data_IF_567942676836
#
_entry.id   IF_567942676836
#
_cell.length_a   1.000
_cell.length_b   1.000
_cell.length_c   1.000
_cell.angle_alpha   90.00
_cell.angle_beta   90.00
_cell.angle_gamma   90.00
#
_symmetry.space_group_name_H-M   'P 1'
#
loop_
_entity.id
_entity.type
_entity.pdbx_description
1 polymer ?
#
# COMPACT_ATOMS: atom_id res chain seq x y z
N UNK A 1 -23.90 -43.72 -21.87
CA UNK A 1 -22.47 -44.21 -21.39
C UNK A 1 -21.29 -43.36 -21.32
N UNK A 2 -21.06 -41.69 -20.93
CA UNK A 2 -20.35 -40.81 -20.86
C UNK A 2 -20.37 -40.13 -20.03
N UNK A 3 -20.97 -40.49 -18.75
CA UNK A 3 -20.87 -39.40 -17.18
C UNK A 3 -20.19 -40.66 -16.17
N UNK A 4 -19.08 -41.40 -16.62
CA UNK A 4 -18.19 -41.72 -15.50
C UNK A 4 -16.99 -41.63 -15.46
N UNK A 5 -16.47 -40.60 -16.35
CA UNK A 5 -15.02 -40.41 -15.87
C UNK A 5 -14.45 -38.89 -15.58
N UNK A 6 -15.89 -38.13 -15.04
CA UNK A 6 -15.26 -36.88 -14.61
C UNK A 6 -15.01 -36.44 -13.29
N UNK A 7 -15.63 -37.53 -12.31
CA UNK A 7 -15.19 -37.49 -11.06
C UNK A 7 -13.83 -38.20 -10.35
N UNK A 8 -13.06 -38.67 -11.16
CA UNK A 8 -11.87 -39.34 -10.86
C UNK A 8 -10.73 -38.01 -10.95
N UNK A 9 -10.68 -37.13 -12.22
CA UNK A 9 -9.96 -35.74 -11.85
C UNK A 9 -9.92 -34.73 -10.94
N UNK A 10 -11.34 -34.74 -10.94
CA UNK A 10 -11.97 -33.83 -9.30
C UNK A 10 -11.22 -34.32 -8.05
N UNK A 11 -11.46 -35.80 -7.58
CA UNK A 11 -11.11 -36.05 -6.76
C UNK A 11 -9.80 -36.34 -6.51
N UNK A 12 -8.77 -36.72 -7.79
CA UNK A 12 -7.13 -36.79 -7.69
C UNK A 12 -6.88 -35.35 -7.43
N UNK A 13 -7.72 -34.26 -8.21
CA UNK A 13 -7.43 -32.74 -7.86
C UNK A 13 -7.02 -32.24 -6.32
N UNK A 14 -8.27 -32.68 -5.97
CA UNK A 14 -8.85 -32.18 -4.46
C UNK A 14 -7.81 -32.92 -3.45
N UNK A 15 -7.68 -34.47 -3.63
CA UNK A 15 -6.31 -35.09 -3.13
C UNK A 15 -4.57 -34.64 -3.25
N UNK A 16 -4.12 -34.02 -3.83
CA UNK A 16 -3.51 -33.03 -4.54
C UNK A 16 -3.11 -31.78 -3.33
N UNK A 17 -4.16 -31.15 -3.44
CA UNK A 17 -4.30 -29.91 -2.35
C UNK A 17 -4.50 -30.45 -1.27
N UNK A 18 -5.17 -31.37 -0.97
CA UNK A 18 -5.07 -31.81 0.58
C UNK A 18 -4.13 -32.47 1.09
N UNK A 19 -2.96 -33.28 0.21
CA UNK A 19 -1.94 -33.03 0.79
C UNK A 19 -0.66 -32.24 0.77
N UNK A 20 -0.97 -30.92 -0.11
CA UNK A 20 -0.27 -29.79 0.06
C UNK A 20 -0.31 -29.32 1.37
N UNK A 21 -1.61 -29.62 1.53
CA UNK A 21 -2.29 -28.63 3.47
C UNK A 21 -1.12 -29.66 4.31
N UNK A 22 -1.37 -30.99 3.98
CA UNK A 22 -0.92 -31.61 5.08
C UNK A 22 0.85 -31.54 5.16
N UNK A 23 1.62 -31.37 3.93
CA UNK A 23 2.58 -30.76 4.21
C UNK A 23 3.08 -29.48 4.68
N UNK A 24 2.19 -28.86 4.35
CA UNK A 24 2.45 -27.43 4.59
C UNK A 24 2.35 -27.29 6.52
N UNK A 25 1.24 -27.98 7.33
CA UNK A 25 1.03 -28.20 8.41
C UNK A 25 1.82 -28.92 9.04
N UNK A 26 2.72 -29.71 8.55
CA UNK A 26 4.03 -30.61 9.13
C UNK A 26 4.96 -29.71 8.45
N UNK A 27 5.25 -28.33 8.50
CA UNK A 27 6.19 -27.40 8.35
C UNK A 27 6.69 -27.65 7.04
N UNK A 28 6.96 -28.68 5.99
CA UNK A 28 7.49 -28.81 5.02
C UNK A 28 6.58 -28.40 4.10
N UNK A 29 8.00 -27.48 2.79
CA UNK A 29 6.83 -27.28 1.67
C UNK A 29 6.40 -27.92 0.57
N UNK A 30 5.72 -28.00 -0.33
CA UNK A 30 5.18 -29.06 -0.98
C UNK A 30 6.53 -28.45 -2.72
N UNK A 31 6.59 -29.45 -2.76
CA UNK A 31 7.92 -29.67 -3.46
C UNK A 31 8.54 -28.48 -4.09
N UNK A 32 9.61 -28.34 -4.75
CA UNK A 32 10.58 -27.61 -6.34
C UNK A 32 10.27 -28.19 -7.08
N UNK A 33 9.74 -29.43 -7.10
CA UNK A 33 10.18 -30.28 -7.85
C UNK A 33 9.54 -30.05 -9.16
N UNK A 34 9.77 -30.24 -10.22
CA UNK A 34 8.97 -30.05 -11.45
C UNK A 34 7.69 -30.99 -12.07
N UNK A 35 7.74 -32.36 -11.12
CA UNK A 35 6.71 -32.93 -10.86
C UNK A 35 5.31 -32.10 -10.03
N UNK A 36 6.06 -31.89 -8.97
CA UNK A 36 5.32 -31.32 -7.95
C UNK A 36 4.24 -29.92 -8.43
N UNK A 37 5.20 -29.21 -9.31
CA UNK A 37 4.53 -28.31 -9.72
C UNK A 37 3.76 -28.33 -10.54
N UNK A 38 3.95 -29.48 -11.88
CA UNK A 38 2.88 -29.70 -12.55
C UNK A 38 1.74 -30.35 -12.04
N UNK A 39 2.31 -31.17 -10.93
CA UNK A 39 0.70 -31.90 -10.61
C UNK A 39 -0.11 -30.54 -9.63
N UNK A 40 0.50 -29.30 -9.53
CA UNK A 40 -0.55 -27.97 -8.44
C UNK A 40 -0.78 -27.66 -9.50
N UNK A 41 -0.21 -27.20 -10.74
CA UNK A 41 -0.93 -26.70 -11.46
C UNK A 41 -1.80 -27.20 -12.10
N UNK A 42 -1.76 -28.52 -12.51
CA UNK A 42 -2.81 -29.51 -13.13
C UNK A 42 -4.37 -29.47 -12.24
N UNK A 43 -4.00 -29.39 -10.59
CA UNK A 43 -5.01 -29.21 -9.55
C UNK A 43 -5.76 -28.05 -9.61
N UNK A 44 -4.78 -27.19 -9.78
CA UNK A 44 -5.52 -25.58 -10.01
C UNK A 44 -6.31 -25.49 -11.06
N UNK A 45 -5.40 -26.09 -12.22
CA UNK A 45 -7.05 -25.48 -13.27
C UNK A 45 -7.76 -26.40 -13.39
N UNK A 46 -7.82 -27.82 -12.86
CA UNK A 46 -9.37 -28.83 -12.65
C UNK A 46 -10.05 -28.23 -11.87
N UNK A 47 -9.68 -28.24 -10.80
CA UNK A 47 -10.87 -27.33 -9.52
C UNK A 47 -11.26 -26.16 -9.88
N UNK A 48 -10.46 -25.24 -10.70
CA UNK A 48 -10.91 -24.17 -10.99
C UNK A 48 -11.99 -23.56 -12.37
N UNK A 49 -12.52 -24.55 -13.08
CA UNK A 49 -12.99 -25.15 -14.02
C UNK A 49 -14.59 -25.37 -13.68
N UNK A 50 -14.47 -25.48 -12.18
CA UNK A 50 -15.54 -25.68 -11.00
C UNK A 50 -15.55 -24.76 -9.85
N UNK A 51 -15.29 -24.14 -10.00
CA UNK A 51 -14.73 -23.13 -8.77
C UNK A 51 -15.82 -22.63 -7.62
N UNK A 52 -16.80 -22.22 -8.16
CA UNK A 52 -18.25 -21.64 -7.97
C UNK A 52 -18.60 -23.29 -6.98
N UNK A 53 -18.76 -24.28 -7.31
CA UNK A 53 -18.49 -26.11 -6.73
C UNK A 53 -17.74 -25.76 -5.53
N UNK A 54 -16.53 -25.68 -5.86
CA UNK A 54 -15.52 -26.23 -4.85
C UNK A 54 -14.73 -24.80 -5.05
N UNK A 55 -15.09 -24.00 -3.86
CA UNK A 55 -14.61 -22.35 -3.37
C UNK A 55 -13.38 -22.62 -2.51
N UNK A 56 -13.52 -24.03 -1.28
CA UNK A 56 -12.70 -24.05 -0.26
C UNK A 56 -11.68 -24.31 -1.26
N UNK A 57 -11.49 -25.69 -1.85
CA UNK A 57 -10.59 -26.41 -2.64
C UNK A 57 -9.72 -25.79 -3.30
N UNK A 58 -10.66 -24.39 -4.04
CA UNK A 58 -10.15 -23.78 -5.49
C UNK A 58 -9.06 -22.60 -4.54
N UNK A 59 -9.69 -22.23 -2.96
CA UNK A 59 -8.88 -21.19 -2.51
C UNK A 59 -7.50 -21.86 -2.27
N UNK A 60 -7.15 -23.23 -1.34
CA UNK A 60 -6.13 -23.66 -0.52
C UNK A 60 -5.39 -23.75 -2.40
N UNK A 61 -5.44 -24.31 -3.36
CA UNK A 61 -4.83 -24.70 -4.65
C UNK A 61 -4.21 -23.49 -4.90
N UNK A 62 -4.80 -22.39 -5.17
CA UNK A 62 -4.11 -20.82 -5.49
C UNK A 62 -3.41 -20.62 -4.46
N UNK A 63 -3.96 -21.19 -3.06
CA UNK A 63 -2.30 -20.57 -1.72
C UNK A 63 -1.28 -21.46 -2.13
N UNK A 64 -0.96 -22.42 -2.49
CA UNK A 64 -0.24 -23.33 -2.63
C UNK A 64 0.20 -23.38 -3.62
N UNK A 65 -0.55 -23.14 -4.94
CA UNK A 65 -0.10 -23.04 -6.45
C UNK A 65 0.85 -21.72 -6.38
N UNK A 66 0.15 -20.52 -6.07
CA UNK A 66 0.56 -19.10 -6.26
C UNK A 66 1.99 -19.11 -5.15
N UNK A 67 2.01 -19.50 -4.06
CA UNK A 67 3.45 -19.43 -3.33
C UNK A 67 4.69 -20.54 -3.85
N UNK A 68 4.45 -21.53 -4.29
CA UNK A 68 5.30 -22.21 -5.82
C UNK A 68 5.39 -21.51 -6.60
N UNK A 69 4.81 -20.65 -7.41
CA UNK A 69 4.96 -19.71 -8.27
C UNK A 69 6.03 -18.51 -7.52
N UNK A 70 6.02 -18.10 -6.53
CA UNK A 70 6.66 -16.92 -5.69
C UNK A 70 8.08 -17.60 -5.69
N UNK A 71 8.26 -18.52 -5.06
CA UNK A 71 9.26 -19.31 -5.27
C UNK A 71 10.07 -19.65 -6.46
N UNK A 72 9.32 -19.65 -7.25
CA UNK A 72 10.12 -20.05 -8.60
C UNK A 72 10.26 -18.72 -9.48
N UNK A 73 9.81 -17.26 -8.56
CA UNK A 73 10.41 -16.12 -9.44
C UNK A 73 9.72 -15.68 -10.47
N UNK A 74 7.98 -16.03 -10.63
CA UNK A 74 7.34 -15.99 -11.16
C UNK A 74 5.72 -14.86 -10.50
N UNK A 75 6.63 -14.14 -10.17
CA UNK A 75 5.57 -13.35 -9.90
C UNK A 75 4.12 -12.75 -10.04
N UNK A 76 3.97 -12.40 -11.57
CA UNK A 76 2.91 -12.12 -12.03
C UNK A 76 2.09 -13.22 -12.23
N UNK A 77 2.06 -14.53 -12.57
CA UNK A 77 1.24 -15.69 -12.39
C UNK A 77 0.66 -16.14 -10.87
N UNK A 78 2.45 -15.72 -10.03
CA UNK A 78 1.29 -16.16 -8.18
C UNK A 78 0.34 -14.95 -7.66
N UNK A 79 0.28 -13.63 -8.52
CA UNK A 79 -0.46 -12.43 -8.13
C UNK A 79 -2.03 -13.03 -9.05
N UNK A 80 -1.62 -13.54 -9.83
CA UNK A 80 -3.32 -13.69 -10.80
C UNK A 80 -3.77 -15.04 -10.14
N UNK A 81 -2.89 -16.29 -9.39
CA UNK A 81 -3.44 -17.05 -8.42
C UNK A 81 -4.06 -16.93 -7.30
N UNK A 82 -3.38 -15.79 -6.61
CA UNK A 82 -4.01 -14.94 -5.43
C UNK A 82 -5.09 -14.02 -5.84
N UNK A 83 -5.27 -13.33 -7.12
CA UNK A 83 -6.48 -12.18 -7.14
C UNK A 83 -7.43 -13.31 -7.62
N UNK A 84 -7.18 -14.52 -8.46
CA UNK A 84 -8.50 -15.50 -8.77
C UNK A 84 -9.22 -15.77 -7.24
N UNK A 85 -8.36 -16.51 -6.19
CA UNK A 85 -8.91 -16.28 -4.84
C UNK A 85 -9.37 -15.49 -4.19
N UNK A 86 -9.15 -14.61 -4.36
CA UNK A 86 -10.19 -13.20 -3.50
C UNK A 86 -11.50 -13.12 -4.34
N UNK A 87 -11.78 -13.86 -5.60
CA UNK A 87 -12.86 -13.31 -6.25
C UNK A 87 -14.15 -14.65 -5.88
N UNK A 88 -13.79 -15.70 -5.36
CA UNK A 88 -14.53 -16.68 -4.84
C UNK A 88 -15.33 -16.43 -3.59
N UNK A 89 -16.13 -17.40 -3.85
CA UNK A 89 -17.27 -17.52 -2.26
C UNK A 89 -16.93 -18.12 -1.49
N UNK A 90 -15.76 -18.60 -1.12
CA UNK A 90 -15.14 -19.49 0.23
C UNK A 90 -15.49 -18.74 1.21
N UNK A 91 -15.27 -19.43 2.24
CA UNK A 91 -15.38 -18.93 3.79
C UNK A 91 -14.38 -19.63 4.75
N UNK A 92 -13.28 -19.69 3.86
CA UNK A 92 -11.88 -20.43 4.61
C UNK A 92 -11.43 -18.93 4.89
N UNK A 93 -11.48 -17.91 5.87
CA UNK A 93 -10.91 -16.83 6.08
C UNK A 93 -9.44 -17.38 6.56
N UNK A 94 -9.20 -18.49 7.03
CA UNK A 94 -7.70 -18.46 7.36
C UNK A 94 -6.45 -18.43 6.20
N UNK A 95 -7.34 -19.21 4.81
CA UNK A 95 -6.52 -19.27 3.96
C UNK A 95 -6.27 -18.22 3.28
N UNK A 96 -7.90 -17.46 3.26
CA UNK A 96 -7.85 -16.13 2.47
C UNK A 96 -7.27 -15.04 3.29
N UNK A 97 -6.88 -15.13 4.40
CA UNK A 97 -6.11 -13.89 5.25
C UNK A 97 -4.85 -14.58 5.05
N UNK A 98 -4.01 -15.79 4.70
CA UNK A 98 -2.99 -15.93 3.85
C UNK A 98 -2.83 -15.47 2.96
N UNK A 99 -3.80 -15.39 2.06
CA UNK A 99 -3.41 -15.17 0.26
C UNK A 99 -3.55 -13.68 0.62
N UNK A 100 -4.35 -12.56 1.31
CA UNK A 100 -3.81 -11.69 1.60
C UNK A 100 -2.63 -10.82 1.68
N UNK A 101 -2.24 -11.97 3.07
CA UNK A 101 -0.83 -11.87 3.49
C UNK A 101 -0.02 -11.41 2.44
N UNK A 102 0.39 -12.74 1.52
CA UNK A 102 0.98 -13.19 0.37
C UNK A 102 1.27 -11.89 -0.88
N UNK A 103 -0.28 -11.40 -0.86
CA UNK A 103 -0.18 -10.47 -1.67
C UNK A 103 0.10 -9.13 -1.58
N UNK A 104 0.05 -8.80 0.06
CA UNK A 104 1.01 -7.67 1.17
C UNK A 104 2.17 -7.59 0.78
N UNK A 105 2.83 -9.19 0.96
CA UNK A 105 4.39 -9.13 0.56
C UNK A 105 5.03 -8.73 -0.79
N UNK A 106 4.24 -9.37 -1.64
CA UNK A 106 4.30 -8.82 -3.26
C UNK A 106 4.40 -7.53 -3.56
N UNK A 107 3.43 -6.66 -2.61
CA UNK A 107 2.98 -5.51 -2.81
C UNK A 107 4.34 -4.38 -2.13
N UNK A 108 4.76 -5.06 -1.36
CA UNK A 108 6.32 -4.42 -0.35
C UNK A 108 7.19 -4.65 -1.09
N UNK A 109 7.11 -6.10 -1.40
CA UNK A 109 8.35 -6.43 -2.81
C UNK A 109 8.78 -5.67 -3.88
N UNK A 110 7.63 -4.66 -4.32
CA UNK A 110 7.64 -3.79 -5.54
C UNK A 110 8.29 -2.41 -4.90
N UNK A 111 7.55 -2.38 -3.49
CA UNK A 111 7.93 -0.74 -2.97
C UNK A 111 6.83 0.03 -3.13
N UNK A 112 5.33 -0.70 -3.32
CA UNK A 112 4.06 -0.23 -3.30
C UNK A 112 3.44 -0.08 -1.35
N UNK A 113 4.21 0.32 -0.92
CA UNK A 113 3.97 0.52 0.87
C UNK A 113 2.99 0.52 1.38
N UNK A 114 1.79 1.10 0.83
CA UNK A 114 0.24 1.52 1.38
C UNK A 114 -0.24 0.87 0.65
N UNK A 115 -0.38 0.11 -0.53
CA UNK A 115 -1.16 -0.88 -0.89
C UNK A 115 -1.32 -2.17 -0.13
N UNK A 116 0.47 -2.74 -0.08
CA UNK A 116 0.89 -3.92 1.03
C UNK A 116 0.47 -3.38 2.49
N UNK A 117 0.30 -2.44 3.17
CA UNK A 117 -0.60 -2.34 4.24
C UNK A 117 -2.11 -2.55 4.38
N UNK A 118 -2.71 -2.07 3.29
CA UNK A 118 -4.23 -2.15 2.84
C UNK A 118 -3.98 -3.76 2.45
N UNK A 119 -3.64 -4.65 2.25
CA UNK A 119 -3.82 -5.97 1.65
C UNK A 119 -2.96 -6.83 3.09
N UNK A 120 -2.37 -6.23 3.94
CA UNK A 120 -1.90 -6.75 5.43
C UNK A 120 -3.75 -6.27 5.99
N UNK A 121 -3.96 -5.13 6.03
CA UNK A 121 -5.49 -4.71 6.72
C UNK A 121 -6.44 -6.08 6.51
N UNK A 122 -6.63 -6.33 4.90
CA UNK A 122 -7.62 -7.24 4.36
C UNK A 122 -7.04 -8.82 5.50
N UNK A 123 -6.16 -9.08 5.32
CA UNK A 123 -5.18 -10.29 5.57
C UNK A 123 -5.79 -10.80 7.21
N UNK A 124 -5.51 -9.46 8.26
CA UNK A 124 -5.95 -9.21 9.57
C UNK A 124 -7.73 -9.50 10.28
N UNK A 125 -8.44 -8.72 9.47
CA UNK A 125 -9.52 -9.11 9.30
C UNK A 125 -10.67 -10.21 8.96
N UNK A 126 -9.69 -10.56 8.04
CA UNK A 126 -10.32 -12.68 7.19
C UNK A 126 -9.60 -13.07 8.68
N UNK A 127 -8.93 -13.07 9.33
CA UNK A 127 -7.89 -13.78 10.41
C UNK A 127 -8.72 -13.64 11.71
N UNK A 128 -9.61 -12.18 11.83
CA UNK A 128 -10.76 -11.99 12.84
C UNK A 128 -11.47 -12.49 12.44
N UNK A 129 -12.23 -12.76 11.16
CA UNK A 129 -13.67 -13.32 11.08
C UNK A 129 -13.23 -14.74 11.04
N UNK A 130 -11.96 -15.50 11.15
CA UNK A 130 -11.38 -16.87 10.86
C UNK A 130 -11.33 -17.10 12.38
N UNK A 131 -11.33 -16.44 13.82
CA UNK A 131 -10.92 -16.17 15.04
C UNK A 131 -9.46 -16.67 15.16
N UNK A 132 -8.63 -16.83 14.19
CA UNK A 132 -7.28 -16.50 14.13
C UNK A 132 -6.53 -15.24 14.34
N UNK A 133 -6.46 -15.27 16.45
CA UNK A 133 -5.84 -13.71 17.19
C UNK A 133 -4.39 -14.20 17.04
N UNK A 134 -4.28 -15.00 16.88
CA UNK A 134 -2.38 -14.81 16.67
C UNK A 134 -1.84 -14.59 15.04
N UNK A 135 -2.55 -14.84 14.19
CA UNK A 135 -2.01 -14.49 12.45
C UNK A 135 -2.60 -13.07 12.58
N UNK A 136 -3.66 -12.47 12.75
CA UNK A 136 -4.32 -11.64 13.57
C UNK A 136 -3.38 -9.93 14.00
N UNK A 137 -2.08 -10.51 15.04
CA UNK A 137 -1.68 -9.73 15.77
C UNK A 137 0.38 -9.89 14.48
N UNK A 138 0.20 -11.26 13.98
CA UNK A 138 1.39 -10.46 12.65
C UNK A 138 1.18 -9.69 11.88
N UNK A 139 -0.53 -9.94 11.50
CA UNK A 139 -0.69 -8.81 10.27
C UNK A 139 -0.68 -7.46 10.93
N UNK A 140 -0.63 -7.08 12.14
CA UNK A 140 -0.38 -6.04 12.36
C UNK A 140 0.69 -5.16 12.88
N UNK A 141 1.37 -6.20 13.03
CA UNK A 141 3.36 -6.14 13.07
C UNK A 141 3.75 -5.81 11.55
N UNK A 142 3.25 -6.62 10.29
CA UNK A 142 3.32 -6.04 9.13
C UNK A 142 2.68 -5.18 8.71
N UNK A 143 1.84 -3.95 9.01
CA UNK A 143 0.88 -3.34 8.55
C UNK A 143 2.03 -2.10 9.33
N UNK A 144 2.70 -2.04 10.89
CA UNK A 144 3.46 -1.31 11.49
C UNK A 144 4.19 -1.23 10.83
N UNK A 145 4.78 -1.87 10.26
CA UNK A 145 6.11 -2.36 9.39
C UNK A 145 5.97 -1.45 8.10
N UNK A 146 4.89 -1.71 7.46
CA UNK A 146 4.47 -0.46 6.20
C UNK A 146 4.16 0.37 6.81
N UNK A 147 3.63 0.97 7.56
CA UNK A 147 3.54 2.64 8.57
C UNK A 147 5.26 3.30 8.69
N UNK A 148 6.16 2.47 9.14
CA UNK A 148 7.31 3.06 9.27
C UNK A 148 8.52 2.88 7.96
N UNK A 149 8.23 2.37 7.42
CA UNK A 149 8.67 2.26 5.57
C UNK A 149 7.88 3.25 4.86
N UNK A 150 6.72 3.62 5.21
CA UNK A 150 6.03 4.88 4.80
C UNK A 150 6.66 6.40 5.67
N UNK A 151 7.46 5.91 6.29
CA UNK A 151 7.75 7.50 7.04
C UNK A 151 6.78 7.79 8.24
N UNK A 152 5.89 6.79 8.50
CA UNK A 152 5.05 7.35 10.02
C UNK A 152 4.73 6.46 10.78
N UNK A 153 6.28 6.69 11.31
CA UNK A 153 6.95 6.39 12.73
C UNK A 153 6.13 6.47 13.81
N UNK A 154 5.62 7.53 13.97
CA UNK A 154 4.58 7.34 15.85
C UNK A 154 3.61 6.59 15.29
N UNK A 155 2.87 6.49 14.47
CA UNK A 155 1.82 5.57 14.25
C UNK A 155 1.99 3.94 14.25
N UNK A 156 3.30 3.90 13.23
CA UNK A 156 4.38 2.38 13.28
C UNK A 156 4.12 2.43 14.89
N UNK A 157 4.90 2.49 16.17
CA UNK A 157 5.23 2.91 17.12
C UNK A 157 3.92 2.98 18.49
N UNK A 158 2.83 3.53 18.13
CA UNK A 158 1.56 3.09 18.57
C UNK A 158 1.15 1.48 18.40
N UNK A 159 0.96 1.15 17.13
CA UNK A 159 0.41 0.11 16.59
C UNK A 159 1.22 -0.91 17.49
N UNK A 160 2.44 -0.72 17.37
CA UNK A 160 3.29 -2.01 18.16
C UNK A 160 3.49 -2.05 19.85
N UNK A 161 3.26 -0.93 20.49
CA UNK A 161 2.90 -0.72 21.63
C UNK A 161 1.34 -1.58 22.05
N UNK A 162 0.80 -1.59 21.17
CA UNK A 162 -1.08 -1.70 21.02
C UNK A 162 -0.81 -3.49 21.19
N UNK A 163 0.23 -3.56 20.40
CA UNK A 163 0.38 -5.37 20.27
C UNK A 163 0.90 -5.91 21.46
N UNK A 164 1.76 -5.29 22.54
CA UNK A 164 2.79 -5.69 23.53
C UNK A 164 1.72 -5.33 24.42
N UNK A 165 1.07 -4.59 24.43
CA UNK A 165 0.01 -3.99 25.69
C UNK A 165 -1.30 -5.49 25.89
N UNK A 166 -1.62 -6.18 24.66
CA UNK A 166 -3.10 -6.63 24.12
C UNK A 166 -2.10 -8.16 23.98
N UNK A 167 -1.04 -8.76 23.75
CA UNK A 167 -0.66 -9.67 23.41
C UNK A 167 0.51 -10.28 24.25
N UNK A 168 -0.06 -11.88 24.64
CA UNK A 168 1.47 -12.29 25.59
C UNK A 168 2.14 -13.54 24.84
N UNK A 169 1.27 -14.05 24.15
CA UNK A 169 2.27 -14.27 22.66
C UNK A 169 3.79 -14.31 22.49
N UNK A 170 4.73 -15.35 22.84
CA UNK A 170 6.49 -14.88 22.78
C UNK A 170 6.51 -14.42 21.47
N UNK A 171 6.26 -15.34 20.23
CA UNK A 171 6.79 -15.04 18.82
C UNK A 171 6.17 -13.70 18.41
N UNK A 172 4.63 -13.83 18.95
CA UNK A 172 4.37 -12.02 18.36
C UNK A 172 4.89 -11.28 18.64
N UNK A 173 5.47 -11.07 20.67
CA UNK A 173 6.26 -10.09 20.72
C UNK A 173 7.54 -10.16 20.09
N UNK A 174 8.38 -11.40 19.96
CA UNK A 174 9.30 -11.07 19.24
C UNK A 174 9.35 -10.21 17.94
N UNK A 175 8.15 -10.84 17.41
CA UNK A 175 8.18 -10.26 15.47
C UNK A 175 7.72 -8.55 16.21
N UNK A 176 7.60 -7.87 17.13
CA UNK A 176 6.91 -6.98 17.60
C UNK A 176 8.44 -5.75 17.72
N UNK A 177 9.57 -6.87 18.77
CA UNK A 177 10.48 -6.14 18.99
C UNK A 177 11.71 -5.99 17.40
N UNK A 178 11.26 -6.97 16.47
CA UNK A 178 11.55 -6.99 16.08
C UNK A 178 11.83 -5.82 14.86
N UNK A 179 10.21 -5.61 14.70
CA UNK A 179 9.65 -4.10 13.75
C UNK A 179 9.76 -3.18 14.40
N UNK A 180 10.18 -2.87 15.57
CA UNK A 180 10.54 -1.29 16.86
C UNK A 180 11.92 -1.39 16.44
N UNK A 181 12.93 -2.20 16.34
CA UNK A 181 13.91 -1.86 16.05
C UNK A 181 14.04 -1.41 14.49
N UNK A 182 13.63 -1.77 13.43
CA UNK A 182 13.23 -1.39 12.11
C UNK A 182 12.64 -0.05 12.23
N UNK A 183 11.72 0.26 12.74
CA UNK A 183 11.00 1.70 13.19
C UNK A 183 11.85 3.01 13.71
N UNK A 184 12.72 2.06 14.54
CA UNK A 184 13.67 3.12 15.35
C UNK A 184 15.13 3.23 14.64
N UNK A 185 15.56 2.12 13.61
CA UNK A 185 16.61 2.32 12.41
C UNK A 185 16.28 3.79 11.13
N UNK A 186 15.18 3.87 10.75
CA UNK A 186 14.67 4.74 10.30
C UNK A 186 14.37 5.97 10.80
N UNK A 187 14.31 6.31 12.31
CA UNK A 187 14.44 7.54 13.35
C UNK A 187 16.06 7.61 13.24
N UNK A 188 17.11 7.48 13.33
CA UNK A 188 18.42 7.29 13.48
C UNK A 188 18.48 6.84 15.37
N UNK A 189 17.82 6.40 15.93
CA UNK A 189 17.34 5.95 17.01
C UNK A 189 18.39 4.47 17.43
N UNK A 190 19.49 4.32 17.13
CA UNK A 190 20.68 3.26 16.44
C UNK A 190 20.49 2.33 17.92
N UNK A 191 20.67 3.41 19.27
CA UNK A 191 20.98 2.47 20.63
C UNK A 191 19.64 1.82 21.18
N UNK A 192 18.42 2.12 20.41
CA UNK A 192 17.66 1.69 20.25
C UNK A 192 17.53 0.29 19.46
N UNK A 193 17.80 0.72 18.27
CA UNK A 193 17.47 -0.27 17.56
C UNK A 193 18.23 -1.27 18.09
N UNK A 194 19.77 -1.26 19.18
CA UNK A 194 20.60 -2.40 19.51
C UNK A 194 19.89 -2.59 21.00
N UNK A 195 19.02 -2.17 21.39
CA UNK A 195 18.61 -2.51 22.69
C UNK A 195 17.11 -3.55 22.37
N UNK A 196 16.36 -3.31 20.97
CA UNK A 196 15.33 -4.13 20.68
C UNK A 196 16.05 -5.42 20.04
N UNK A 197 17.28 -5.12 19.40
CA UNK A 197 17.73 -6.61 18.76
C UNK A 197 19.17 -7.53 20.36
N UNK A 198 18.82 -6.52 21.30
CA UNK A 198 19.73 -7.60 22.43
C UNK A 198 18.56 -8.40 22.99
N UNK A 199 17.10 -7.66 22.81
CA UNK A 199 15.97 -8.28 23.84
C UNK A 199 15.80 -9.55 22.84
N UNK A 200 15.89 -9.62 21.12
CA UNK A 200 15.66 -10.93 20.34
C UNK A 200 16.50 -11.51 20.33
N UNK A 201 18.02 -11.14 20.30
CA UNK A 201 19.16 -12.11 20.95
C UNK A 201 18.93 -13.28 22.35
N UNK A 202 18.76 -12.56 23.06
CA UNK A 202 18.77 -12.79 24.22
C UNK A 202 17.13 -13.92 24.44
N UNK A 203 16.09 -13.38 23.40
CA UNK A 203 15.00 -14.39 23.00
C UNK A 203 15.26 -15.73 22.05
N UNK A 204 16.51 -16.22 22.15
CA UNK A 204 17.30 -17.02 20.89
C UNK A 204 16.81 -16.75 19.69
N UNK A 205 16.48 -15.45 19.32
CA UNK A 205 16.54 -15.17 17.81
C UNK A 205 18.01 -14.33 17.01
N UNK A 206 18.70 -15.39 16.36
CA UNK A 206 19.30 -15.22 15.95
C UNK A 206 20.03 -14.91 14.00
N UNK A 207 18.29 -14.32 13.57
CA UNK A 207 18.36 -14.75 12.33
C UNK A 207 18.88 -14.09 11.45
N UNK A 208 19.08 -13.54 9.62
CA UNK A 208 19.23 -12.89 9.17
C UNK A 208 18.71 -10.98 9.75
N UNK A 209 17.98 -11.09 9.86
CA UNK A 209 17.25 -9.59 10.24
C UNK A 209 17.83 -9.53 11.16
N UNK A 210 18.18 -10.21 12.55
CA UNK A 210 18.25 -9.41 13.62
C UNK A 210 19.77 -8.93 13.21
N UNK A 211 20.67 -9.92 12.84
CA UNK A 211 22.14 -9.26 12.48
C UNK A 211 22.28 -8.26 11.05
N UNK A 212 21.63 -8.39 10.56
CA UNK A 212 21.03 -7.17 9.52
C UNK A 212 20.87 -5.52 10.54
N UNK A 213 20.02 -6.08 11.48
CA UNK A 213 19.31 -4.53 12.27
C UNK A 213 21.04 -3.77 13.46
N UNK A 214 21.58 -4.75 13.53
CA UNK A 214 22.97 -4.92 14.24
C UNK A 214 24.01 -4.34 13.29
N UNK A 215 24.33 -5.03 12.58
CA UNK A 215 25.16 -4.22 11.29
C UNK A 215 24.66 -2.97 11.27
N UNK A 216 23.59 -2.55 10.73
CA UNK A 216 23.06 -1.60 10.61
C UNK A 216 23.93 -0.50 11.26
N UNK A 217 23.03 -0.24 12.62
CA UNK A 217 23.15 0.23 14.12
C UNK A 217 24.53 0.45 14.16
N UNK A 218 25.68 -0.54 14.34
CA UNK A 218 26.70 -0.40 14.56
C UNK A 218 27.57 0.58 13.57
N UNK A 219 27.44 0.52 12.30
CA UNK A 219 27.45 0.84 11.47
C UNK A 219 27.13 2.77 11.29
N UNK A 220 25.90 2.95 11.64
CA UNK A 220 25.72 3.95 11.89
C UNK A 220 25.88 4.80 13.10
N UNK A 221 26.36 3.83 14.59
CA UNK A 221 27.05 4.24 15.44
C UNK A 221 29.27 4.68 15.26
N UNK A 222 29.26 4.48 13.94
CA UNK A 222 30.95 4.34 14.08
C UNK A 222 31.40 3.42 14.42
N UNK A 223 30.82 2.46 14.89
CA UNK A 223 31.94 0.84 15.66
C UNK A 223 32.37 -0.13 15.00
N UNK A 224 33.29 0.48 13.99
CA UNK A 224 33.64 -0.50 12.94
C UNK A 224 33.74 -1.54 13.07
N UNK A 225 34.68 -1.80 14.42
CA UNK A 225 34.88 -3.46 14.37
C UNK A 225 33.57 -4.35 14.55
N UNK A 226 32.64 -4.00 14.90
CA UNK A 226 31.49 -4.35 15.18
C UNK A 226 30.44 -4.68 14.03
N UNK A 227 30.41 -3.61 13.44
CA UNK A 227 30.14 -3.14 12.09
C UNK A 227 30.28 -4.14 11.18
N UNK A 228 31.71 -4.10 10.68
CA UNK A 228 32.53 -5.34 10.17
C UNK A 228 31.91 -6.74 10.14
N UNK A 229 32.36 -7.02 11.61
CA UNK A 229 31.63 -8.49 11.99
C UNK A 229 30.75 -8.71 11.70
N UNK A 230 29.37 -8.05 11.95
CA UNK A 230 28.03 -8.26 11.61
C UNK A 230 27.95 -8.21 10.03
N UNK A 231 28.68 -7.66 9.46
CA UNK A 231 28.27 -7.89 7.89
C UNK A 231 28.71 -9.13 7.49
N UNK A 232 30.12 -9.58 7.84
CA UNK A 232 30.34 -10.81 7.53
C UNK A 232 29.88 -11.75 7.91
N UNK A 233 29.17 -11.59 9.07
CA UNK A 233 28.67 -12.75 9.78
C UNK A 233 27.01 -12.56 8.87
N UNK A 234 26.67 -11.68 8.94
CA UNK A 234 25.14 -11.75 7.77
C UNK A 234 25.66 -12.40 6.40
N UNK A 235 26.75 -11.89 5.70
CA UNK A 235 27.02 -12.32 4.12
C UNK A 235 27.63 -14.38 4.65
N UNK A 236 27.28 -14.64 5.32
CA UNK A 236 27.31 -16.09 6.08
C UNK A 236 26.67 -16.77 6.21
N UNK A 237 25.26 -16.42 6.29
CA UNK A 237 23.68 -16.75 6.99
C UNK A 237 22.55 -17.05 6.37
N UNK A 238 22.87 -15.62 5.37
CA UNK A 238 21.93 -14.82 4.45
C UNK A 238 21.93 -15.22 3.09
N UNK A 239 21.31 -16.04 2.36
CA UNK A 239 21.25 -15.71 1.12
C UNK A 239 20.08 -14.78 0.39
N UNK A 240 19.27 -13.56 1.35
CA UNK A 240 18.16 -12.93 0.46
C UNK A 240 19.20 -11.64 0.08
N UNK A 241 19.31 -11.49 -1.21
CA UNK A 241 19.65 -9.99 -2.14
C UNK A 241 20.05 -8.51 -1.38
N UNK A 242 18.69 -8.61 -0.52
CA UNK A 242 19.00 -7.53 0.42
C UNK A 242 19.86 -7.12 1.12
N UNK A 243 20.12 -8.39 2.15
CA UNK A 243 20.61 -8.45 3.01
C UNK A 243 21.83 -8.64 2.65
N UNK A 244 22.64 -9.10 1.47
CA UNK A 244 23.64 -9.39 0.69
C UNK A 244 24.48 -8.18 0.44
N UNK A 245 23.56 -7.22 -0.12
CA UNK A 245 23.33 -5.73 -0.61
C UNK A 245 23.51 -4.67 0.55
N UNK A 246 23.14 -4.99 1.54
CA UNK A 246 23.48 -4.16 3.08
C UNK A 246 24.54 -4.10 3.54
N UNK A 247 25.29 -5.56 3.34
CA UNK A 247 26.47 -6.20 4.34
C UNK A 247 27.44 -5.23 3.58
N UNK A 248 27.92 -5.48 2.02
CA UNK A 248 28.47 -4.79 1.37
C UNK A 248 28.66 -3.82 1.16
N UNK A 249 27.24 -2.78 1.40
CA UNK A 249 27.32 -1.57 1.70
C UNK A 249 28.17 -1.16 2.48
N UNK A 250 27.77 -1.87 3.91
CA UNK A 250 28.91 -1.54 5.46
C UNK A 250 29.87 -1.50 5.31
N UNK A 251 30.58 -3.33 4.93
CA UNK A 251 31.85 -3.38 4.31
C UNK A 251 32.69 -2.61 3.45
N UNK A 252 32.25 -2.14 2.33
CA UNK A 252 32.64 -1.21 1.57
C UNK A 252 33.10 0.43 2.08
N UNK A 253 32.04 0.56 3.23
CA UNK A 253 32.60 1.82 4.29
C UNK A 253 33.51 1.84 4.89
N UNK A 254 33.89 0.54 5.21
CA UNK A 254 34.91 0.54 6.34
C UNK A 254 36.50 -0.40 5.91
N UNK A 255 36.25 -0.58 4.40
CA UNK A 255 37.43 -1.21 3.43
C UNK A 255 38.58 0.14 3.77
N UNK A 256 39.54 -0.01 4.50
CA UNK A 256 40.90 0.72 4.76
C UNK A 256 41.99 0.10 3.67
N UNK A 257 41.68 -1.43 3.30
CA UNK A 257 43.07 -1.82 2.71
C UNK A 257 43.21 -0.76 1.68
N UNK A 258 44.91 -0.94 1.44
CA UNK A 258 45.13 -0.55 0.43
C UNK A 258 45.34 -0.74 -0.90
N UNK A 259 44.87 -2.68 -0.94
CA UNK A 259 44.29 -3.46 -1.56
C UNK A 259 43.20 -2.97 -2.89
N UNK A 260 43.57 -1.90 -3.62
CA UNK A 260 42.72 -1.52 -4.41
C UNK A 260 42.07 -2.45 -5.45
N UNK A 261 42.67 -3.57 -5.06
CA UNK A 261 41.82 -4.98 -5.73
C UNK A 261 40.69 -5.39 -4.93
N UNK A 262 40.69 -5.74 -3.75
CA UNK A 262 39.35 -6.02 -3.04
C UNK A 262 38.32 -5.53 -2.90
N UNK A 263 38.51 -3.57 -2.76
CA UNK A 263 38.07 -2.78 -2.90
C UNK A 263 37.07 -2.60 -4.33
N UNK A 264 37.41 -3.23 -4.85
CA UNK A 264 37.19 -3.28 -6.78
C UNK A 264 35.90 -4.28 -6.45
N UNK A 265 36.20 -5.21 -6.42
CA UNK A 265 35.94 -6.87 -5.95
C UNK A 265 34.55 -6.55 -5.40
N UNK A 266 34.22 -6.42 -3.84
CA UNK A 266 33.40 -5.64 -3.40
C UNK A 266 32.60 -4.85 -3.72
N UNK A 267 33.03 -4.14 -4.60
CA UNK A 267 32.10 -2.49 -4.98
C UNK A 267 31.44 -3.10 -6.45
N UNK A 268 32.10 -4.71 -7.43
CA UNK A 268 31.01 -4.99 -7.98
C UNK A 268 30.19 -6.15 -7.88
N UNK A 269 30.73 -6.66 -6.29
CA UNK A 269 29.48 -7.55 -6.27
C UNK A 269 28.28 -7.13 -5.77
N UNK A 270 28.29 -6.01 -5.30
CA UNK A 270 27.09 -5.06 -4.96
C UNK A 270 26.98 -4.31 -5.87
N UNK A 271 27.36 -4.00 -6.97
CA UNK A 271 26.95 -3.37 -8.34
C UNK A 271 25.85 -4.44 -8.90
N UNK A 272 26.03 -5.81 -8.89
CA UNK A 272 25.89 -6.49 -9.45
C UNK A 272 24.48 -7.27 -8.36
N UNK A 273 24.49 -7.26 -6.98
CA UNK A 273 23.17 -7.63 -6.07
C UNK A 273 22.24 -6.42 -6.59
N UNK A 274 22.46 -5.15 -6.47
CA UNK A 274 21.63 -4.09 -6.77
C UNK A 274 21.31 -4.30 -8.22
N UNK A 275 21.46 -4.47 -9.60
CA UNK A 275 21.16 -4.94 -10.40
C UNK A 275 19.77 -6.01 -10.01
N UNK A 276 20.48 -7.04 -9.37
CA UNK A 276 19.30 -8.43 -9.20
C UNK A 276 18.67 -8.04 -8.47
N UNK A 277 18.36 -6.60 -7.21
CA UNK A 277 17.28 -6.52 -6.12
C UNK A 277 16.49 -5.30 -7.23
N UNK A 278 17.11 -4.74 -8.31
CA UNK A 278 16.17 -3.74 -9.03
C UNK A 278 15.16 -4.85 -10.55
N UNK A 279 15.78 -5.53 -10.61
CA UNK A 279 15.22 -6.78 -11.87
C UNK A 279 13.94 -7.20 -10.77
N UNK A 280 14.61 -7.71 -9.76
CA UNK A 280 13.15 -8.36 -8.82
C UNK A 280 12.53 -7.97 -8.77
N UNK A 281 12.38 -6.26 -7.83
CA UNK A 281 11.68 -5.05 -7.93
C UNK A 281 10.61 -4.71 -9.03
N UNK A 282 11.32 -4.78 -10.58
CA UNK A 282 10.12 -4.55 -11.84
C UNK A 282 9.40 -5.79 -11.80
N UNK A 283 9.96 -7.13 -11.70
CA UNK A 283 9.39 -8.05 -11.85
C UNK A 283 7.76 -7.74 -10.58
N UNK A 284 8.19 -7.59 -9.55
CA UNK A 284 7.27 -7.24 -8.86
C UNK A 284 6.10 -6.12 -9.08
N UNK A 285 6.41 -4.97 -9.42
CA UNK A 285 6.35 -4.27 -10.00
C UNK A 285 5.08 -4.52 -10.80
N UNK A 286 5.03 -5.29 -11.49
CA UNK A 286 4.33 -6.01 -13.01
C UNK A 286 3.37 -6.56 -12.13
N UNK A 287 3.45 -7.57 -11.74
CA UNK A 287 2.29 -8.13 -10.64
C UNK A 287 1.72 -7.31 -10.38
N UNK A 288 1.90 -6.43 -9.23
CA UNK A 288 1.03 -5.05 -8.82
C UNK A 288 0.11 -4.38 -9.25
N UNK A 289 0.58 -4.66 -10.56
CA UNK A 289 -0.16 -4.01 -11.37
C UNK A 289 -1.53 -4.24 -12.04
N UNK A 290 -1.48 -5.74 -12.47
CA UNK A 290 -2.42 -6.59 -12.25
C UNK A 290 -3.54 -6.55 -11.05
N UNK A 291 -3.01 -5.97 -9.72
CA UNK A 291 -3.59 -6.16 -8.63
C UNK A 291 -4.47 -4.80 -8.83
N UNK A 292 -3.39 -3.80 -9.08
CA UNK A 292 -4.21 -2.28 -9.49
C UNK A 292 -5.12 -2.36 -10.37
N UNK A 293 -5.07 -2.85 -11.40
CA UNK A 293 -6.21 -3.51 -12.27
C UNK A 293 -7.39 -3.85 -11.91
N UNK A 294 -7.42 -4.98 -10.80
CA UNK A 294 -8.22 -5.72 -10.25
C UNK A 294 -8.99 -4.77 -9.26
N UNK A 295 -8.40 -4.30 -8.48
CA UNK A 295 -9.37 -3.09 -7.95
C UNK A 295 -9.81 -2.19 -8.12
N UNK A 296 -9.29 -1.76 -9.23
CA UNK A 296 -9.83 -0.53 -10.59
C UNK A 296 -10.76 -1.11 -11.13
N UNK A 297 -11.08 -2.43 -11.51
CA UNK A 297 -12.12 -3.16 -12.25
C UNK A 297 -13.06 -3.18 -11.36
N UNK A 298 -13.55 -2.13 -10.15
CA UNK A 298 -15.29 -2.15 -9.99
C UNK A 298 -15.75 -2.30 -11.12
N UNK A 299 -16.74 -3.23 -11.42
CA UNK A 299 -17.81 -3.72 -12.35
C UNK A 299 -18.13 -2.37 -13.00
N UNK A 300 -17.99 -2.06 -14.03
CA UNK A 300 -18.67 -0.81 -14.57
C UNK A 300 -20.19 -0.85 -13.98
N UNK A 301 -20.10 0.05 -12.92
CA UNK A 301 -21.57 0.27 -12.34
C UNK A 301 -22.03 1.41 -13.14
N UNK A 302 -21.55 1.99 -14.42
CA UNK A 302 -22.37 3.05 -15.18
C UNK A 302 -23.52 1.96 -15.41
N UNK A 303 -24.20 1.02 -15.48
CA UNK A 303 -24.92 0.76 -15.86
C UNK A 303 -26.31 1.04 -14.45
N UNK A 304 -25.57 0.67 -13.46
CA UNK A 304 -26.21 0.80 -12.36
C UNK A 304 -26.79 2.58 -11.83
N UNK A 305 -25.39 3.11 -11.98
CA UNK A 305 -25.83 4.33 -12.24
C UNK A 305 -26.56 5.49 -13.70
N UNK A 306 -26.46 4.73 -14.14
CA UNK A 306 -27.36 5.34 -16.37
C UNK A 306 -29.06 4.69 -15.23
N UNK A 307 -28.91 3.53 -14.57
CA UNK A 307 -30.79 2.62 -14.24
C UNK A 307 -30.20 3.85 -13.13
N UNK A 308 -29.71 3.94 -11.84
CA UNK A 308 -30.29 5.12 -10.88
C UNK A 308 -30.71 6.57 -11.52
N UNK A 309 -29.23 7.11 -12.84
CA UNK A 309 -30.10 8.23 -12.84
C UNK A 309 -31.60 8.05 -14.15
N UNK A 310 -31.63 7.27 -14.97
CA UNK A 310 -32.92 6.71 -15.27
C UNK A 310 -34.10 6.83 -14.12
N UNK A 311 -34.04 6.36 -13.00
CA UNK A 311 -34.58 6.02 -12.00
C UNK A 311 -35.55 7.85 -11.58
N UNK A 312 -34.18 8.15 -11.42
CA UNK A 312 -34.14 10.12 -10.93
C UNK A 312 -34.79 10.23 -12.05
N UNK A 313 -34.34 10.33 -13.15
CA UNK A 313 -34.96 11.60 -14.27
C UNK A 313 -36.63 10.95 -14.69
N UNK A 314 -37.25 9.49 -14.19
CA UNK A 314 -38.39 9.42 -14.41
C UNK A 314 -39.12 9.95 -13.05
N UNK A 315 -38.48 9.95 -11.67
CA UNK A 315 -39.39 10.72 -10.91
C UNK A 315 -39.21 11.90 -10.54
N UNK A 316 -38.55 12.57 -11.50
CA UNK A 316 -38.34 13.97 -12.30
C UNK A 316 -39.72 14.03 -12.81
N UNK A 317 -39.58 13.56 -13.73
CA UNK A 317 -40.26 13.25 -14.81
C UNK A 317 -41.91 13.55 -14.29
N UNK A 318 -42.36 12.40 -13.59
CA UNK A 318 -43.38 11.88 -12.67
C UNK A 318 -43.64 13.29 -11.75
N UNK A 319 -43.00 13.80 -11.29
CA UNK A 319 -43.12 14.87 -10.51
C UNK A 319 -43.22 16.25 -11.04
N UNK A 320 -42.57 16.58 -12.18
CA UNK A 320 -42.85 17.65 -12.86
C UNK A 320 -44.45 17.12 -13.90
N UNK A 321 -44.94 16.31 -14.44
CA UNK A 321 -46.20 16.15 -14.60
C UNK A 321 -47.10 16.06 -13.51
N UNK A 322 -47.12 15.58 -12.52
CA UNK A 322 -47.67 16.21 -11.45
C UNK A 322 -48.11 17.34 -11.23
N UNK A 323 -46.88 18.15 -10.82
CA UNK A 323 -47.06 19.39 -10.61
C UNK A 323 -47.67 20.38 -12.01
N UNK A 324 -47.36 20.02 -13.10
CA UNK A 324 -48.28 20.10 -14.44
C UNK A 324 -49.63 20.05 -14.37
N UNK A 325 -50.25 19.06 -13.85
CA UNK A 325 -51.35 18.29 -13.67
C UNK A 325 -51.96 19.03 -12.85
N UNK A 326 -51.26 19.90 -11.31
CA UNK A 326 -51.79 20.43 -10.10
C UNK A 326 -51.85 21.82 -10.34
N UNK A 327 -50.88 22.34 -11.20
CA UNK A 327 -50.99 23.93 -11.77
C UNK A 327 -52.08 24.01 -13.13
N UNK A 328 -52.45 22.83 -13.85
CA UNK A 328 -53.60 23.20 -14.77
C UNK A 328 -55.22 23.16 -13.64
N UNK A 329 -55.04 22.44 -12.63
CA UNK A 329 -56.45 21.95 -11.92
C UNK A 329 -56.06 23.86 -11.29
N UNK A 330 -55.05 23.75 -10.38
CA UNK A 330 -54.83 25.81 -10.12
C UNK A 330 -55.26 26.59 -10.57
N UNK A 331 -54.81 26.68 -11.59
CA UNK A 331 -55.40 27.50 -12.98
C UNK A 331 -56.60 28.31 -13.00
N UNK A 332 -57.77 27.34 -12.26
CA UNK A 332 -58.72 27.60 -11.72
C UNK A 332 -58.93 28.26 -10.64
N UNK A 333 -58.12 27.92 -9.67
CA UNK A 333 -58.13 28.49 -8.37
C UNK A 333 -57.32 29.82 -8.21
N UNK A 334 -56.37 30.17 -9.19
CA UNK A 334 -55.35 31.37 -9.05
C UNK A 334 -56.02 32.68 -9.22
N UNK A 335 -57.41 32.54 -10.01
CA UNK A 335 -58.42 33.88 -10.03
C UNK A 335 -58.67 34.17 -8.63
N UNK A 336 -58.03 33.91 -8.08
CA UNK A 336 -59.01 34.87 -6.28
C UNK A 336 -58.04 34.28 -5.72
N UNK A 337 -56.49 34.28 -5.56
CA UNK A 337 -55.93 34.47 -4.38
C UNK A 337 -54.51 35.70 -4.91
N UNK A 338 -55.10 36.75 -4.27
CA UNK A 338 -53.92 37.84 -3.88
C UNK A 338 -53.05 37.41 -2.70
N UNK A 339 -52.20 36.68 -3.07
CA UNK A 339 -50.98 35.81 -1.92
C UNK A 339 -49.46 35.74 -2.73
N UNK A 340 -49.26 36.85 -3.25
CA UNK A 340 -47.67 37.28 -4.01
C UNK A 340 -46.80 37.15 -2.59
N UNK A 341 -47.71 37.26 -1.92
CA UNK A 341 -46.32 37.53 -0.42
C UNK A 341 -45.94 36.59 0.16
N UNK A 342 -46.59 34.98 0.07
CA UNK A 342 -45.86 33.58 0.77
C UNK A 342 -45.06 32.57 -0.17
N UNK A 343 -44.79 33.21 -1.61
CA UNK A 343 -44.04 32.80 -2.54
C UNK A 343 -42.54 33.19 -2.53
N UNK A 344 -42.67 34.33 -2.05
CA UNK A 344 -41.00 34.79 -1.93
C UNK A 344 -40.27 34.18 -0.63
N UNK A 345 -41.26 33.98 0.55
CA UNK A 345 -40.34 33.42 1.59
C UNK A 345 -40.15 32.09 1.43
N UNK A 346 -40.77 31.07 0.37
CA UNK A 346 -39.85 29.83 0.44
C UNK A 346 -38.85 30.02 -0.14
N UNK A 347 -39.12 30.92 -1.16
CA UNK A 347 -37.83 30.69 -2.36
C UNK A 347 -36.78 30.87 -1.78
N UNK A 348 -36.91 32.10 -0.87
CA UNK A 348 -35.39 32.48 0.28
C UNK A 348 -35.03 31.11 0.93
N UNK A 349 -36.40 30.41 1.70
CA UNK A 349 -35.94 29.20 2.36
C UNK A 349 -35.05 27.91 1.36
N UNK A 350 -35.01 28.04 -0.04
CA UNK A 350 -34.34 27.13 -0.59
C UNK A 350 -33.53 27.21 -1.42
N UNK A 351 -33.37 28.66 -1.30
CA UNK A 351 -31.86 29.74 -1.67
C UNK A 351 -30.96 28.89 -0.50
N UNK A 352 -31.23 29.08 0.63
CA UNK A 352 -30.59 29.03 1.80
C UNK A 352 -30.50 27.53 2.08
N UNK A 353 -30.95 26.44 1.92
CA UNK A 353 -30.67 25.19 1.58
C UNK A 353 -29.76 24.88 0.24
N UNK A 354 -30.22 25.50 -0.96
CA UNK A 354 -28.71 25.37 -2.09
C UNK A 354 -27.67 25.90 -1.17
N UNK A 355 -27.75 26.56 -0.86
CA UNK A 355 -25.95 27.29 0.03
C UNK A 355 -25.68 26.20 1.12
N UNK A 356 -26.36 25.89 2.27
CA UNK A 356 -25.92 24.91 2.73
C UNK A 356 -25.73 23.42 2.21
N UNK A 357 -26.09 23.05 1.11
CA UNK A 357 -25.50 21.93 0.24
C UNK A 357 -24.46 22.20 -0.63
N UNK A 358 -23.98 23.31 -0.86
CA UNK A 358 -22.72 24.01 -2.00
C UNK A 358 -21.59 23.81 -0.49
N UNK A 359 -21.99 24.63 0.70
CA UNK A 359 -20.65 24.35 1.54
C UNK A 359 -20.47 23.02 2.45
N UNK A 360 -21.45 22.04 2.33
CA UNK A 360 -21.50 21.04 2.64
C UNK A 360 -20.54 19.90 1.85
N UNK A 361 -20.83 20.49 0.43
CA UNK A 361 -20.21 19.48 -0.91
C UNK A 361 -19.16 20.01 -0.60
N UNK A 362 -18.35 21.19 -0.99
CA UNK A 362 -16.95 21.70 -0.39
C UNK A 362 -16.05 21.23 0.93
N UNK A 363 -16.76 20.92 1.87
CA UNK A 363 -16.19 20.24 3.03
C UNK A 363 -15.92 18.99 2.39
N UNK A 364 -16.64 18.33 1.85
CA UNK A 364 -16.74 17.03 1.50
C UNK A 364 -15.20 17.10 0.47
N UNK A 365 -15.45 17.74 -0.17
CA UNK A 365 -13.64 18.39 -1.35
C UNK A 365 -12.83 18.02 -0.42
N UNK A 366 -12.84 18.74 0.51
CA UNK A 366 -11.68 19.25 1.62
C UNK A 366 -11.49 18.26 2.19
N UNK A 367 -12.28 17.38 3.04
CA UNK A 367 -12.11 16.15 3.43
C UNK A 367 -11.30 15.00 2.11
N UNK A 368 -11.87 15.46 1.44
CA UNK A 368 -11.33 13.56 0.24
C UNK A 368 -9.66 14.19 -0.06
N UNK A 369 -9.78 15.29 0.15
CA UNK A 369 -8.35 15.44 -0.62
C UNK A 369 -7.16 15.76 0.62
N UNK A 370 -7.56 16.42 2.03
CA UNK A 370 -6.74 15.66 3.52
C UNK A 370 -6.62 14.47 3.49
N UNK A 371 -7.49 13.82 3.14
CA UNK A 371 -7.60 12.21 3.22
C UNK A 371 -6.18 11.75 1.61
N UNK A 372 -6.81 12.04 0.99
CA UNK A 372 -5.44 11.97 -0.43
C UNK A 372 -4.22 12.03 0.22
N UNK A 373 -3.82 13.59 0.82
CA UNK A 373 -2.77 14.06 1.60
C UNK A 373 -2.40 13.09 2.68
N UNK A 374 -2.64 12.53 3.26
CA UNK A 374 -2.31 11.49 4.28
C UNK A 374 -2.02 10.13 3.31
N UNK A 375 -2.78 9.27 2.82
CA UNK A 375 -2.69 8.44 1.85
C UNK A 375 -1.19 8.35 1.19
N UNK A 376 -0.80 9.83 0.29
CA UNK A 376 0.10 10.02 -0.05
C UNK A 376 1.69 10.07 0.76
N UNK A 377 1.26 10.66 2.25
CA UNK A 377 2.21 10.48 3.16
C UNK A 377 2.33 8.94 3.12
N UNK A 378 1.95 8.22 3.65
CA UNK A 378 1.65 7.32 4.29
C UNK A 378 2.55 6.52 3.21
N UNK A 379 2.61 6.45 1.78
CA UNK A 379 3.08 5.41 1.08
C UNK A 379 4.67 5.78 0.74
N UNK A 380 4.60 7.14 0.44
CA UNK A 380 6.22 8.07 0.04
C UNK A 380 6.47 8.69 1.13
N UNK A 381 8.06 7.92 1.58
CA UNK A 381 8.84 8.54 2.73
C UNK A 381 8.96 9.88 1.85
N UNK A 382 8.67 11.08 2.74
CA UNK A 382 8.41 12.36 2.33
C UNK A 382 9.99 12.71 3.01
N UNK A 383 10.54 11.87 3.91
CA UNK A 383 11.66 12.01 4.11
C UNK A 383 13.36 11.17 3.18
N UNK A 384 12.47 10.25 2.08
CA UNK A 384 13.90 9.72 1.45
C UNK A 384 14.04 10.75 0.75
N UNK A 385 15.25 11.06 0.49
CA UNK A 385 15.78 12.06 -0.26
C UNK A 385 15.95 11.75 -1.66
N UNK A 386 16.32 10.49 -1.82
CA UNK A 386 16.22 9.65 -3.02
C UNK A 386 14.84 9.58 -3.98
N UNK A 387 13.68 9.85 -3.35
CA UNK A 387 12.30 9.90 -3.72
C UNK A 387 11.83 11.29 -4.92
N UNK A 388 12.36 12.06 -3.50
CA UNK A 388 12.33 13.54 -4.05
C UNK A 388 13.16 14.15 -5.14
N UNK A 389 14.42 13.51 -5.13
CA UNK A 389 15.01 14.02 -6.65
C UNK A 389 15.03 12.89 -7.52
N UNK A 390 14.02 11.98 -7.62
CA UNK A 390 13.68 11.68 -9.09
C UNK A 390 12.19 12.56 -9.44
N UNK A 391 12.37 13.60 -9.96
CA UNK A 391 11.20 14.11 -10.58
C UNK A 391 10.20 13.69 -11.04
N UNK A 392 10.23 12.30 -12.17
CA UNK A 392 9.38 12.07 -12.88
C UNK A 392 8.76 10.67 -11.93
N UNK A 393 9.05 9.99 -10.65
CA UNK A 393 8.93 9.09 -10.40
C UNK A 393 7.84 9.83 -8.69
N UNK A 394 8.43 11.00 -8.61
CA UNK A 394 7.52 11.85 -7.34
C UNK A 394 5.59 12.61 -8.44
N UNK A 395 5.98 12.60 -9.38
CA UNK A 395 5.25 13.45 -10.54
C UNK A 395 4.16 11.95 -10.74
N UNK A 396 4.37 10.68 -10.70
CA UNK A 396 3.79 10.00 -11.03
C UNK A 396 3.20 9.55 -9.66
N UNK A 397 4.21 9.64 -9.16
CA UNK A 397 2.56 8.86 -7.48
C UNK A 397 2.01 10.50 -7.18
N UNK A 398 2.56 11.17 -7.46
CA UNK A 398 1.43 12.70 -7.13
C UNK A 398 -0.03 12.86 -7.68
N UNK A 399 0.49 12.09 -9.34
CA UNK A 399 -0.37 12.16 -9.86
C UNK A 399 -1.80 11.32 -9.41
N UNK A 400 -0.88 9.74 -8.96
CA UNK A 400 -2.29 9.22 -8.43
C UNK A 400 -2.61 9.05 -7.40
N UNK A 401 -2.32 9.53 -6.33
CA UNK A 401 -2.82 9.69 -4.59
C UNK A 401 -2.90 11.68 -4.80
N UNK A 402 -3.45 12.26 -5.48
CA UNK A 402 -3.27 13.94 -5.22
C UNK A 402 -4.18 14.22 -6.42
N UNK A 403 -5.04 13.38 -7.00
CA UNK A 403 -6.27 14.07 -8.01
C UNK A 403 -5.31 14.55 -9.31
N UNK A 404 -4.37 13.64 -9.97
CA UNK A 404 -4.35 14.27 -11.13
C UNK A 404 -3.17 15.52 -10.84
N UNK A 405 -2.85 15.93 -9.67
CA UNK A 405 -1.96 17.53 -9.51
C UNK A 405 -0.83 18.49 -10.65
N UNK A 406 -0.79 17.00 -10.76
CA UNK A 406 0.59 17.48 -11.83
C UNK A 406 0.33 18.11 -12.83
N UNK A 407 -0.93 17.76 -13.55
CA UNK A 407 -1.40 18.18 -14.64
C UNK A 407 -2.24 19.01 -14.25
N UNK A 408 -2.97 19.37 -13.34
CA UNK A 408 -3.70 20.65 -13.09
C UNK A 408 -3.11 21.70 -12.69
N UNK A 409 -1.46 21.37 -12.75
CA UNK A 409 -0.40 22.88 -12.53
C UNK A 409 -0.14 22.95 -14.03
N UNK A 410 0.00 21.91 -15.07
CA UNK A 410 0.89 22.48 -15.71
C UNK A 410 0.52 23.30 -16.79
N UNK A 411 -0.97 24.20 -16.84
CA UNK A 411 -1.50 25.55 -17.06
C UNK A 411 -0.55 26.56 -16.87
N UNK A 412 0.20 26.74 -15.53
CA UNK A 412 0.83 27.63 -15.14
C UNK A 412 2.21 27.82 -14.84
N UNK A 413 2.98 26.77 -16.52
CA UNK A 413 4.31 26.51 -16.82
C UNK A 413 5.11 27.02 -15.54
N UNK A 414 4.98 25.96 -14.60
CA UNK A 414 5.70 25.78 -12.98
C UNK A 414 7.04 25.16 -13.38
N UNK A 415 8.19 25.98 -13.00
CA UNK A 415 9.47 24.65 -13.13
C UNK A 415 9.38 23.01 -11.87
N UNK A 416 10.00 22.58 -12.26
CA UNK A 416 10.11 21.39 -11.54
C UNK A 416 10.10 21.78 -10.13
N UNK A 417 10.99 22.63 -9.59
CA UNK A 417 10.99 22.95 -7.98
C UNK A 417 9.42 23.53 -7.68
N UNK A 418 8.94 24.57 -8.39
CA UNK A 418 7.78 25.06 -8.25
C UNK A 418 6.58 23.94 -8.05
N UNK A 419 6.90 22.88 -9.16
CA UNK A 419 5.69 21.69 -8.58
C UNK A 419 5.75 20.80 -7.22
N UNK A 420 7.33 20.57 -6.87
CA UNK A 420 7.46 19.95 -5.92
C UNK A 420 7.31 20.73 -4.73
N UNK A 421 7.24 22.27 -4.70
CA UNK A 421 7.19 22.93 -3.86
C UNK A 421 5.46 23.32 -3.24
N UNK A 422 4.59 23.27 -4.79
CA UNK A 422 2.89 22.99 -4.59
C UNK A 422 2.85 21.90 -3.72
N UNK A 423 3.16 20.73 -3.92
CA UNK A 423 2.76 19.33 -3.23
C UNK A 423 3.45 19.04 -2.15
N UNK A 424 4.69 19.91 -1.50
CA UNK A 424 4.80 19.71 0.02
C UNK A 424 4.14 20.58 0.16
N UNK A 425 3.64 21.78 -0.23
CA UNK A 425 2.74 22.29 0.74
C UNK A 425 1.61 22.10 0.94
N UNK A 426 0.94 21.43 -0.47
CA UNK A 426 -0.60 20.51 0.10
C UNK A 426 -0.21 19.68 1.13
N UNK A 427 0.77 19.18 0.99
CA UNK A 427 1.37 17.71 2.12
C UNK A 427 1.70 18.76 3.62
N UNK A 428 1.58 19.92 3.82
CA UNK A 428 1.87 20.70 5.00
C UNK A 428 3.57 20.06 5.21
N UNK A 429 4.11 20.86 4.61
CA UNK A 429 5.37 19.53 4.80
C UNK A 429 6.11 21.11 5.65
N UNK A 430 6.91 20.71 6.57
CA UNK A 430 7.49 22.02 7.36
C UNK A 430 9.06 22.79 6.44
N UNK A 431 8.84 23.86 6.95
CA UNK A 431 9.84 24.73 6.34
C UNK A 431 11.51 24.41 6.03
N UNK A 432 11.60 23.62 7.51
CA UNK A 432 12.94 22.18 7.29
C UNK A 432 12.40 21.22 6.61
N UNK A 433 11.76 20.89 6.45
CA UNK A 433 11.43 19.90 5.16
C UNK A 433 11.29 20.29 3.57
N UNK A 434 11.30 21.98 3.77
CA UNK A 434 10.99 22.58 2.57
C UNK A 434 12.61 22.72 1.68
N UNK A 435 13.10 22.74 2.93
CA UNK A 435 14.89 23.14 2.56
C UNK A 435 15.89 22.37 2.53
N UNK A 436 15.42 21.00 2.66
CA UNK A 436 16.04 19.78 2.42
C UNK A 436 15.64 19.19 1.42
N UNK A 437 14.10 19.11 0.69
CA UNK A 437 14.06 18.54 -0.05
C UNK A 437 13.64 18.81 -1.32
N UNK A 438 13.90 20.74 -1.64
CA UNK A 438 13.88 21.35 -2.49
C UNK A 438 15.43 22.26 -2.14
N UNK A 439 16.59 22.26 -3.14
CA UNK A 439 17.58 22.67 -3.25
C UNK A 439 17.82 23.98 -3.03
N UNK A 440 17.31 24.78 -2.00
CA UNK A 440 17.29 26.33 -1.31
C UNK A 440 17.87 26.16 -0.22
N UNK A 441 18.61 28.02 -0.16
CA UNK A 441 18.99 28.06 0.96
C UNK A 441 17.95 28.35 2.31
N UNK A 442 17.64 28.03 3.49
CA UNK A 442 16.63 28.20 4.72
C UNK A 442 16.65 30.00 4.68
N UNK A 443 17.00 31.01 3.94
CA UNK A 443 17.10 32.40 3.81
C UNK A 443 15.91 32.58 2.35
N UNK A 444 15.68 31.67 1.58
CA UNK A 444 15.59 31.77 0.35
C UNK A 444 13.67 31.41 -0.51
N UNK A 445 13.62 30.34 0.86
CA UNK A 445 12.25 29.84 0.96
C UNK A 445 11.13 30.51 1.08
N UNK A 446 11.29 31.55 1.65
CA UNK A 446 10.17 32.35 1.78
C UNK A 446 10.08 33.32 0.47
N UNK A 447 11.34 33.92 0.26
CA UNK A 447 11.02 34.19 -2.12
C UNK A 447 10.44 33.40 -2.69
N UNK A 448 11.14 32.22 -2.63
CA UNK A 448 10.89 31.13 -3.31
C UNK A 448 9.05 30.31 -3.38
N UNK A 449 8.60 30.46 -2.14
CA UNK A 449 7.16 30.62 -1.82
C UNK A 449 6.27 31.55 -2.48
N UNK A 450 6.78 32.92 -2.34
CA UNK A 450 6.22 34.04 -3.07
C UNK A 450 6.36 34.14 -4.39
N UNK A 451 7.20 33.50 -4.78
CA UNK A 451 7.48 33.89 -6.35
C UNK A 451 6.51 32.91 -6.96
N UNK A 452 6.32 31.48 -6.77
CA UNK A 452 5.16 30.42 -6.85
C UNK A 452 4.09 31.09 -6.99
N UNK A 453 3.69 31.22 -5.73
CA UNK A 453 2.38 31.75 -5.19
C UNK A 453 1.83 32.88 -6.64
N UNK A 454 2.53 33.51 -6.42
CA UNK A 454 2.43 34.97 -7.44
C UNK A 454 1.86 34.51 -8.74
N UNK A 455 2.81 32.97 -9.52
CA UNK A 455 2.92 32.76 -10.74
C UNK A 455 1.60 31.82 -10.97
N UNK A 456 0.93 31.49 -9.57
CA UNK A 456 -0.80 30.82 -9.49
C UNK A 456 -1.31 31.96 -9.03
N UNK A 457 -1.10 32.99 -9.10
CA UNK A 457 -2.11 34.10 -9.27
C UNK A 457 -2.51 34.24 -7.74
N UNK A 458 -2.08 33.42 -6.55
CA UNK A 458 -2.64 33.46 -5.31
C UNK A 458 -1.59 34.26 -4.70
N UNK A 459 -1.81 33.85 -2.89
CA UNK A 459 -0.34 34.53 -1.81
C UNK A 459 -0.14 33.36 -0.94
N UNK A 460 1.06 33.43 -0.15
CA UNK A 460 1.98 32.64 0.03
C UNK A 460 0.84 31.52 1.06
N UNK A 461 -0.13 32.63 1.98
CA UNK A 461 -0.95 32.53 3.22
C UNK A 461 -2.32 31.74 2.53
N UNK A 462 -2.40 31.61 1.01
CA UNK A 462 -3.42 31.08 0.68
C UNK A 462 -3.04 30.21 -0.60
N UNK A 463 -1.78 29.82 -0.29
CA UNK A 463 -1.26 28.86 -1.87
C UNK A 463 -1.92 27.48 -1.63
N UNK A 464 -2.07 26.81 -0.38
CA UNK A 464 -2.64 25.90 -0.07
C UNK A 464 -4.00 25.43 -0.32
N UNK A 465 -4.51 26.29 -0.06
CA UNK A 465 -6.13 26.69 -0.21
C UNK A 465 -6.42 27.17 -1.93
N UNK A 466 -5.48 27.77 -2.55
CA UNK A 466 -5.62 27.27 -3.78
C UNK A 466 -5.59 26.29 -4.89
N UNK A 467 -4.19 25.18 -3.93
CA UNK A 467 -4.19 24.28 -4.87
C UNK A 467 -5.30 23.14 -4.54
N UNK A 468 -5.56 23.60 -3.04
CA UNK A 468 -6.82 22.34 -3.04
C UNK A 468 -8.47 22.60 -3.80
N UNK A 469 -8.35 23.98 -4.29
CA UNK A 469 -9.37 24.12 -4.92
C UNK A 469 -9.50 23.81 -6.35
N UNK A 470 -8.12 24.00 -6.93
CA UNK A 470 -7.66 23.33 -8.01
C UNK A 470 -7.61 22.43 -8.22
N UNK A 471 -7.98 21.17 -7.38
CA UNK A 471 -8.40 19.90 -7.41
C UNK A 471 -9.66 19.35 -7.11
N UNK A 472 -10.56 20.44 -6.84
CA UNK A 472 -12.33 20.21 -6.57
C UNK A 472 -12.91 20.69 -7.53
#
# INVERSE_FOLDING_TARGET
MLCACKPRSEEQAQRVVAQADSLWQAGKMYGIDEGDSLTLAQAYETIGKEKETYADEYVHACYHYGRLLRKKEQPVEAMQCFINATHTSSHDYHILGRIYNNIGDMCHLAGEYQLSHDMFKKSADMFLCGHDTLSYYFCLNDMAYELAEQGKKEESMITLSQITQSCTDSDVIAKTWETKAEACLCKDQYDSVLYYSNLLYAHGNKDSNVILLRAKAYSFLEQKDSAVYYANYLLSISDKLSDKNSALYILTQYDESQDKQGIRTVAADRSDVQKLIEIRRSKYAQAVQLLDLDLHQVPDKRWVWTLISLVLFTLIAISLLYIWRKRKQHRHIIKDIRAKKKINSQLSNNIDNLTHLQELHRNEIITGVENSCQLFRNNQAINERLFWKDYNMMCEAANRYLYDIVNHLQPYHLSEKEVRLCILVLLKASTEQLVDLIPYAHSGIGKFKYTTARKLGTTTSNLRTFIINLLG
#
